data_IF_741057742237
#
_entry.id   IF_741057742237
#
_cell.length_a   1.000
_cell.length_b   1.000
_cell.length_c   1.000
_cell.angle_alpha   90.00
_cell.angle_beta   90.00
_cell.angle_gamma   90.00
#
_symmetry.space_group_name_H-M   'P 1'
#
loop_
_entity.id
_entity.type
_entity.pdbx_description
1 polymer ?
#
# COMPACT_ATOMS: atom_id res chain seq x y z
N UNK A 1 -1.27 16.57 -5.40
CA UNK A 1 -2.35 16.08 -6.62
C UNK A 1 -3.58 16.54 -6.73
N UNK A 2 -3.91 16.72 -7.49
CA UNK A 2 -5.01 17.96 -8.33
C UNK A 2 -5.91 17.30 -9.18
N UNK A 3 -7.31 17.34 -8.64
CA UNK A 3 -8.33 17.38 -9.53
C UNK A 3 -8.86 18.63 -10.41
N UNK A 4 -9.98 18.73 -10.99
CA UNK A 4 -10.54 20.40 -11.58
C UNK A 4 -10.81 21.17 -10.03
N UNK A 5 -11.06 21.15 -8.62
CA UNK A 5 -11.90 22.29 -8.23
C UNK A 5 -10.82 21.86 -6.74
N UNK A 6 -9.91 20.86 -6.74
CA UNK A 6 -8.99 20.82 -5.38
C UNK A 6 -7.85 20.32 -5.41
N UNK A 7 -6.92 20.52 -4.42
CA UNK A 7 -5.56 19.98 -4.48
C UNK A 7 -5.79 18.84 -3.66
N UNK A 8 -5.06 18.12 -3.49
CA UNK A 8 -4.90 17.12 -2.29
C UNK A 8 -2.82 16.81 -1.98
N UNK A 9 -3.40 16.57 -0.48
CA UNK A 9 -1.96 16.56 0.27
C UNK A 9 -2.06 15.57 0.79
N UNK A 10 -1.04 14.26 0.47
CA UNK A 10 -0.91 12.80 1.66
C UNK A 10 0.25 13.04 2.63
N UNK A 11 0.30 13.26 4.06
CA UNK A 11 1.32 13.10 4.62
C UNK A 11 0.62 11.86 5.57
N UNK A 12 1.74 12.21 6.43
CA UNK A 12 1.24 11.16 8.07
C UNK A 12 1.80 12.72 9.01
N UNK A 13 0.96 12.78 10.23
CA UNK A 13 1.02 13.46 11.10
C UNK A 13 0.93 12.83 13.04
N UNK A 14 0.95 13.57 13.63
CA UNK A 14 0.29 12.74 15.17
C UNK A 14 -1.15 12.69 14.95
N UNK A 15 -1.61 11.78 15.45
CA UNK A 15 -3.34 11.66 15.60
C UNK A 15 -3.23 12.23 17.27
N UNK A 16 -4.41 13.25 17.13
CA UNK A 16 -4.36 13.91 18.41
C UNK A 16 -6.19 12.58 18.78
N UNK A 17 -6.94 12.63 17.93
CA UNK A 17 -7.80 11.62 18.32
C UNK A 17 -7.01 10.56 18.55
N UNK A 18 -5.78 9.67 18.45
CA UNK A 18 -5.70 9.25 19.80
C UNK A 18 -4.77 9.17 20.73
N UNK A 19 -4.65 10.24 21.04
CA UNK A 19 -4.05 11.11 22.52
C UNK A 19 -4.06 10.62 23.66
N UNK A 20 -5.40 9.93 24.24
CA UNK A 20 -6.05 9.73 25.32
C UNK A 20 -5.60 7.99 25.46
N UNK A 21 -5.25 7.54 24.41
CA UNK A 21 -4.41 5.87 24.35
C UNK A 21 -3.80 5.64 24.26
N UNK A 22 -3.00 7.25 23.55
CA UNK A 22 -1.39 6.63 23.79
C UNK A 22 -1.15 7.89 22.48
N UNK A 23 0.87 7.70 22.32
CA UNK A 23 0.94 8.65 20.69
C UNK A 23 1.46 7.53 19.94
N UNK A 24 0.74 7.99 18.60
CA UNK A 24 0.81 7.70 17.39
C UNK A 24 0.72 8.26 16.38
N UNK A 25 1.14 7.90 14.83
CA UNK A 25 1.28 8.68 13.68
C UNK A 25 0.06 7.92 12.97
N UNK A 26 -0.87 8.78 11.97
CA UNK A 26 -1.59 8.31 10.99
C UNK A 26 -1.33 9.03 9.69
N UNK A 27 -1.61 8.24 8.86
CA UNK A 27 -1.51 9.04 7.34
C UNK A 27 -2.78 9.43 6.97
N UNK A 28 -2.46 10.50 6.46
CA UNK A 28 -4.00 11.68 5.97
C UNK A 28 -3.79 11.83 4.24
N UNK A 29 -5.26 12.20 4.06
CA UNK A 29 -5.32 13.12 2.98
C UNK A 29 -6.08 14.01 3.15
N UNK A 30 -5.60 15.09 3.07
CA UNK A 30 -6.27 16.52 2.96
C UNK A 30 -6.47 17.28 1.61
N UNK A 31 -7.84 17.65 1.57
CA UNK A 31 -8.31 18.57 0.61
C UNK A 31 -8.29 20.09 0.74
N UNK A 32 -8.04 20.86 -0.05
CA UNK A 32 -8.09 22.48 -0.15
C UNK A 32 -8.76 22.68 -1.51
N UNK A 33 -9.72 23.82 -1.78
CA UNK A 33 -10.28 24.13 -2.88
C UNK A 33 -9.37 25.13 -3.45
N UNK A 34 -9.16 25.15 -4.78
CA UNK A 34 -8.18 25.66 -5.42
C UNK A 34 -8.57 27.86 -6.04
N UNK A 35 -9.82 27.70 -5.50
CA UNK A 35 -10.52 29.20 -5.52
C UNK A 35 -10.40 29.53 -3.98
N UNK A 36 -9.66 28.71 -3.15
CA UNK A 36 -9.83 29.50 -1.42
C UNK A 36 -9.10 30.43 -1.44
N UNK A 37 -9.55 31.83 -1.26
CA UNK A 37 -9.11 33.42 -1.10
C UNK A 37 -8.78 33.68 0.08
N UNK A 38 -8.95 32.67 1.13
CA UNK A 38 -9.48 33.09 2.56
C UNK A 38 -10.71 33.75 3.44
N UNK A 39 -10.70 34.19 4.12
CA UNK A 39 -11.93 34.83 4.67
C UNK A 39 -12.11 35.93 4.93
N UNK A 40 -13.05 36.48 5.29
CA UNK A 40 -13.19 38.15 5.73
C UNK A 40 -12.30 38.59 7.07
N UNK A 41 -11.54 39.62 7.30
CA UNK A 41 -11.16 40.51 8.56
C UNK A 41 -9.90 39.14 9.13
N UNK A 42 -10.62 38.85 10.28
CA UNK A 42 -9.78 37.75 10.45
C UNK A 42 -9.60 36.50 10.62
N UNK A 43 -10.00 35.96 8.86
CA UNK A 43 -9.70 35.06 8.65
C UNK A 43 -9.02 35.07 6.82
N UNK A 44 -8.12 35.81 7.06
CA UNK A 44 -7.75 36.50 5.77
C UNK A 44 -6.58 36.05 5.69
N UNK A 45 -5.79 34.83 6.76
CA UNK A 45 -4.26 34.33 6.41
C UNK A 45 -4.53 33.07 6.53
N UNK A 46 -5.94 32.74 6.28
CA UNK A 46 -6.38 31.12 6.59
C UNK A 46 -6.78 30.52 5.67
N UNK A 47 -6.81 28.61 5.21
CA UNK A 47 -8.08 28.11 4.62
C UNK A 47 -8.98 28.47 5.18
N UNK A 48 -9.98 27.98 4.23
CA UNK A 48 -11.21 28.15 4.86
C UNK A 48 -12.27 26.43 4.34
N UNK A 49 -11.37 26.14 3.61
CA UNK A 49 -11.65 24.91 2.83
C UNK A 49 -11.04 23.48 3.08
N UNK A 50 -10.06 23.80 4.40
CA UNK A 50 -8.76 22.96 4.14
C UNK A 50 -9.58 21.96 5.18
N UNK A 51 -9.91 20.08 4.78
CA UNK A 51 -9.71 19.30 5.47
C UNK A 51 -8.91 18.05 5.34
N UNK A 52 -9.18 17.42 6.29
CA UNK A 52 -8.32 16.39 6.28
C UNK A 52 -9.16 15.10 6.35
N UNK A 53 -8.92 13.67 6.65
CA UNK A 53 -9.01 12.34 6.86
C UNK A 53 -8.32 11.24 7.12
N UNK A 54 -8.24 10.16 7.70
CA UNK A 54 -7.60 8.83 7.88
C UNK A 54 -8.06 8.02 6.80
N UNK A 55 -6.34 7.78 6.13
CA UNK A 55 -6.03 6.91 5.06
C UNK A 55 -5.72 5.03 6.15
N UNK A 56 -6.52 4.34 5.81
CA UNK A 56 -6.80 2.86 6.88
C UNK A 56 -6.20 2.26 5.59
N UNK A 57 -4.59 1.86 5.71
CA UNK A 57 -3.93 0.65 5.26
C UNK A 57 -3.67 -0.57 6.08
N UNK A 58 -4.28 -1.65 6.45
CA UNK A 58 -4.59 -2.26 7.13
C UNK A 58 -5.31 -4.23 6.92
N UNK A 59 -4.37 -4.70 7.81
CA UNK A 59 -4.94 -6.51 7.50
C UNK A 59 -5.82 -6.82 8.26
N UNK A 60 -7.11 -6.82 7.85
CA UNK A 60 -8.35 -7.39 8.61
C UNK A 60 -7.77 -8.88 9.58
N UNK A 61 -7.96 -8.74 10.75
CA UNK A 61 -7.63 -9.54 11.72
C UNK A 61 -8.95 -10.40 12.31
N UNK A 62 -9.32 -11.79 12.76
CA UNK A 62 -10.23 -12.10 13.43
C UNK A 62 -10.91 -11.35 14.79
N UNK A 63 -10.14 -10.69 15.45
CA UNK A 63 -10.25 -10.01 16.71
C UNK A 63 -9.85 -8.65 16.74
N UNK A 64 -8.07 -8.44 15.88
CA UNK A 64 -8.30 -6.69 15.43
C UNK A 64 -7.15 -6.85 14.44
N UNK A 65 -7.68 -5.68 13.24
CA UNK A 65 -6.76 -5.24 12.02
C UNK A 65 -5.17 -5.07 13.03
N UNK A 66 -4.18 -5.30 12.01
CA UNK A 66 -3.15 -5.00 11.85
C UNK A 66 -2.79 -3.64 10.79
N UNK A 67 -2.53 -2.51 11.82
CA UNK A 67 -2.03 -1.21 10.80
C UNK A 67 -1.01 -1.22 10.25
N UNK A 68 -0.23 -0.53 9.03
CA UNK A 68 0.22 -0.04 8.53
C UNK A 68 0.32 1.90 8.57
N UNK A 69 0.89 2.63 9.59
CA UNK A 69 0.27 3.77 9.80
C UNK A 69 1.25 4.56 9.06
N UNK A 70 1.95 4.45 8.47
CA UNK A 70 2.77 5.47 8.06
C UNK A 70 3.15 5.52 6.68
N UNK A 71 2.60 6.53 6.21
CA UNK A 71 2.57 6.76 4.49
C UNK A 71 4.13 7.20 4.59
N UNK A 72 4.84 6.47 3.23
CA UNK A 72 6.15 6.96 2.77
C UNK A 72 5.84 7.55 1.58
N UNK A 73 5.29 7.08 0.48
CA UNK A 73 4.73 7.32 -0.26
C UNK A 73 3.77 7.04 -1.42
N UNK A 74 2.83 8.18 -2.35
CA UNK A 74 1.73 7.93 -3.47
C UNK A 74 2.10 8.01 -4.91
N UNK A 75 1.42 7.26 -5.49
CA UNK A 75 1.20 7.55 -6.81
C UNK A 75 0.58 8.68 -7.36
N UNK A 76 0.77 9.61 -8.17
CA UNK A 76 0.27 10.45 -8.83
C UNK A 76 -1.18 9.98 -9.39
N UNK A 77 -2.19 10.77 -9.81
CA UNK A 77 -3.94 10.14 -10.24
C UNK A 77 -3.33 10.63 -12.09
N UNK A 78 -4.22 9.57 -12.23
CA UNK A 78 -4.35 9.71 -13.56
C UNK A 78 -5.20 10.83 -14.21
N UNK A 79 -5.43 12.25 -14.01
CA UNK A 79 -6.29 13.08 -14.10
C UNK A 79 -7.18 12.76 -15.37
N UNK A 80 -6.67 11.91 -16.35
CA UNK A 80 -7.30 12.09 -17.41
C UNK A 80 -8.50 10.71 -17.63
N UNK A 81 -8.71 9.96 -16.36
CA UNK A 81 -9.82 9.17 -16.10
C UNK A 81 -10.97 9.84 -15.13
N UNK A 82 -12.02 9.24 -15.08
CA UNK A 82 -13.23 9.92 -14.20
C UNK A 82 -12.83 9.97 -12.75
N UNK A 83 -13.54 10.06 -11.80
CA UNK A 83 -13.22 10.50 -10.46
C UNK A 83 -13.47 8.66 -10.05
N UNK A 84 -14.96 8.11 -10.98
CA UNK A 84 -14.88 6.79 -10.12
C UNK A 84 -13.97 5.80 -10.40
N UNK A 85 -13.15 5.93 -11.47
CA UNK A 85 -12.44 5.01 -12.03
C UNK A 85 -10.80 5.29 -11.87
N UNK A 86 -10.56 6.49 -10.79
CA UNK A 86 -9.17 6.64 -10.15
C UNK A 86 -8.89 6.42 -9.10
N UNK A 87 -7.94 5.24 -9.20
CA UNK A 87 -7.07 4.91 -8.01
C UNK A 87 -5.81 5.38 -8.01
N UNK A 88 -5.36 5.15 -6.84
CA UNK A 88 -4.20 5.67 -5.88
C UNK A 88 -3.42 4.41 -5.49
N UNK A 89 -2.21 4.35 -5.12
CA UNK A 89 -1.42 3.61 -4.55
C UNK A 89 -0.18 4.14 -3.64
N UNK A 90 -0.44 3.91 -2.35
CA UNK A 90 0.34 4.23 -1.33
C UNK A 90 1.39 3.11 -0.50
N UNK A 91 2.20 3.61 -0.55
CA UNK A 91 3.59 2.76 0.36
C UNK A 91 3.04 3.13 1.49
N UNK A 92 2.79 1.93 2.64
CA UNK A 92 2.83 2.44 4.10
C UNK A 92 3.57 1.45 4.99
N UNK A 93 4.24 2.27 6.21
CA UNK A 93 4.87 1.53 6.96
C UNK A 93 4.39 0.91 8.24
N UNK A 94 4.74 0.21 9.38
CA UNK A 94 4.86 0.05 10.40
C UNK A 94 5.86 1.11 11.46
N UNK A 95 5.60 1.97 12.61
CA UNK A 95 6.72 2.61 13.07
C UNK A 95 7.94 1.86 12.89
N UNK A 96 8.84 2.67 13.07
CA UNK A 96 10.24 2.44 12.81
C UNK A 96 10.99 2.47 14.29
N UNK A 97 10.35 2.22 15.47
CA UNK A 97 10.29 1.35 16.78
C UNK A 97 9.52 -0.01 17.01
N UNK A 98 9.06 -0.39 15.59
CA UNK A 98 8.32 -1.88 15.89
C UNK A 98 8.88 -2.78 14.45
N UNK A 99 8.25 -3.68 14.55
CA UNK A 99 8.65 -4.53 14.24
C UNK A 99 8.55 -4.28 12.50
N UNK A 100 9.76 -4.55 11.44
CA UNK A 100 9.46 -3.68 10.44
C UNK A 100 8.57 -4.60 9.12
N UNK A 101 7.88 -3.68 9.09
CA UNK A 101 6.30 -4.22 8.04
C UNK A 101 5.88 -2.86 7.47
N UNK A 102 5.74 -3.10 6.12
CA UNK A 102 5.45 -2.58 4.66
C UNK A 102 4.29 -3.39 4.21
N UNK A 103 2.97 -2.60 3.70
CA UNK A 103 2.53 -2.16 2.61
C UNK A 103 1.92 -1.47 1.59
N UNK A 104 1.49 -2.24 0.81
CA UNK A 104 0.66 -1.25 -0.39
C UNK A 104 -0.23 -1.31 -0.02
N UNK A 105 -1.34 -0.36 -0.46
CA UNK A 105 -2.70 0.08 -0.16
C UNK A 105 -3.25 0.82 -1.27
N UNK A 106 -4.37 -0.13 -2.48
CA UNK A 106 -4.91 1.33 -3.45
C UNK A 106 -6.09 1.62 -2.95
N UNK A 107 -6.33 3.21 -2.79
CA UNK A 107 -7.55 3.77 -2.72
C UNK A 107 -8.64 4.62 -4.10
N UNK A 108 -9.73 4.08 -4.20
CA UNK A 108 -10.38 4.83 -4.90
C UNK A 108 -10.68 5.87 -4.44
N UNK A 109 -10.52 7.18 -5.77
CA UNK A 109 -10.53 8.47 -5.63
C UNK A 109 -12.20 8.68 -5.08
N UNK A 110 -12.92 8.31 -5.53
CA UNK A 110 -14.58 8.22 -4.95
C UNK A 110 -14.38 8.06 -3.40
N UNK A 111 -14.21 6.77 -2.92
CA UNK A 111 -13.41 6.63 -1.64
C UNK A 111 -13.39 8.42 -0.86
N UNK A 112 -12.21 8.71 -1.47
CA UNK A 112 -11.43 9.78 -0.93
C UNK A 112 -12.49 10.92 -0.62
N UNK A 113 -13.43 11.44 -1.84
CA UNK A 113 -13.89 12.19 -2.40
C UNK A 113 -15.30 11.91 -1.03
N UNK A 114 -16.02 11.28 -1.13
CA UNK A 114 -17.37 10.82 0.13
C UNK A 114 -16.60 10.77 1.50
N UNK A 115 -15.77 10.24 1.72
CA UNK A 115 -14.78 10.87 2.85
C UNK A 115 -15.16 12.34 3.47
N UNK A 116 -14.87 12.80 3.00
CA UNK A 116 -14.96 14.67 3.20
C UNK A 116 -16.22 15.20 3.08
N UNK A 117 -17.14 14.09 1.80
CA UNK A 117 -18.95 14.73 1.76
C UNK A 117 -19.71 13.79 3.41
N UNK A 118 -18.62 13.16 4.32
CA UNK A 118 -19.33 12.26 5.91
C UNK A 118 -19.40 13.52 6.95
N UNK A 119 -19.22 13.09 7.94
CA UNK A 119 -19.24 13.61 8.93
C UNK A 119 -18.46 14.32 9.59
N UNK A 120 -18.48 15.33 10.31
CA UNK A 120 -17.08 15.77 10.84
C UNK A 120 -16.26 14.68 12.18
N UNK A 121 -15.24 14.74 12.54
CA UNK A 121 -15.08 14.51 13.73
C UNK A 121 -14.30 15.60 15.00
N UNK A 122 -14.69 15.32 16.20
CA UNK A 122 -14.62 16.56 17.48
C UNK A 122 -14.38 15.84 18.96
N UNK A 123 -13.98 16.41 19.66
CA UNK A 123 -13.68 16.35 21.26
C UNK A 123 -14.32 17.72 21.83
N UNK A 124 -15.39 17.30 22.36
CA UNK A 124 -16.97 17.84 23.31
C UNK A 124 -15.39 18.81 24.58
N UNK A 125 -15.02 18.07 25.20
CA UNK A 125 -13.72 17.97 26.13
C UNK A 125 -12.71 17.50 25.98
N UNK A 126 -11.56 17.87 26.30
CA UNK A 126 -9.76 17.95 26.38
C UNK A 126 -9.91 16.05 26.87
N UNK A 127 -10.74 15.62 27.59
CA UNK A 127 -10.41 14.48 27.71
C UNK A 127 -11.72 12.93 27.82
N UNK A 128 -12.52 13.78 26.55
CA UNK A 128 -13.95 13.00 26.09
C UNK A 128 -12.89 11.97 24.60
N UNK A 129 -13.84 11.49 24.52
CA UNK A 129 -14.35 10.75 23.01
C UNK A 129 -14.11 11.46 21.77
N UNK A 130 -13.43 10.81 20.77
CA UNK A 130 -13.80 11.53 19.12
C UNK A 130 -14.85 10.99 18.78
N UNK A 131 -15.85 11.97 18.75
CA UNK A 131 -17.14 11.36 18.18
C UNK A 131 -17.57 12.38 16.78
N UNK A 132 -18.22 11.62 16.30
CA UNK A 132 -18.72 12.04 14.73
C UNK A 132 -20.15 13.27 15.24
N UNK A 133 -19.73 14.45 14.69
CA UNK A 133 -20.43 15.54 14.68
C UNK A 133 -22.08 15.56 14.13
N UNK A 134 -23.06 15.44 15.12
CA UNK A 134 -24.68 15.54 13.98
C UNK A 134 -24.39 16.21 13.33
N UNK A 135 -25.06 16.20 12.11
CA UNK A 135 -25.77 17.95 10.89
C UNK A 135 -26.37 18.59 11.27
N UNK A 136 -27.19 18.41 12.36
CA UNK A 136 -27.59 19.15 12.97
C UNK A 136 -26.87 20.50 13.72
N UNK A 137 -25.71 20.04 13.75
CA UNK A 137 -24.81 20.85 15.07
C UNK A 137 -23.76 21.40 13.41
N UNK A 138 -24.11 20.82 12.30
CA UNK A 138 -23.15 21.15 11.00
C UNK A 138 -23.90 22.17 10.23
N UNK A 139 -22.79 23.36 10.08
CA UNK A 139 -23.75 24.74 9.33
C UNK A 139 -23.94 24.01 8.05
N UNK A 140 -25.54 24.16 7.31
CA UNK A 140 -25.71 23.47 5.99
C UNK A 140 -25.56 23.99 4.83
N UNK A 141 -25.58 25.81 5.12
CA UNK A 141 -25.08 26.58 3.64
C UNK A 141 -24.50 28.02 4.18
N UNK A 142 -23.07 27.69 3.61
CA UNK A 142 -22.71 26.94 3.00
C UNK A 142 -22.21 25.85 3.59
N UNK A 143 -21.86 24.31 3.04
CA UNK A 143 -21.26 23.61 4.12
C UNK A 143 -19.52 23.51 4.21
N UNK A 144 -19.31 23.58 5.28
CA UNK A 144 -17.39 23.51 5.71
C UNK A 144 -16.53 22.68 4.42
N UNK A 145 -15.84 23.14 3.73
CA UNK A 145 -14.95 22.30 3.14
C UNK A 145 -15.61 22.23 1.44
N UNK A 146 -16.66 22.96 1.14
CA UNK A 146 -17.12 23.46 -0.29
C UNK A 146 -16.85 24.18 -0.67
N UNK A 147 -16.46 23.86 -2.25
CA UNK A 147 -15.33 25.65 -2.92
C UNK A 147 -16.59 26.52 -3.23
N UNK A 148 -16.31 27.36 -3.35
CA UNK A 148 -17.48 28.50 -3.17
C UNK A 148 -16.93 29.83 -4.26
N UNK A 149 -17.58 30.25 -5.11
CA UNK A 149 -17.07 31.71 -5.59
C UNK A 149 -16.03 32.60 -5.12
N UNK A 150 -16.45 32.69 -4.00
CA UNK A 150 -15.59 33.71 -3.16
C UNK A 150 -15.48 33.66 -1.78
N UNK A 151 -15.02 32.95 -0.91
CA UNK A 151 -14.49 32.24 0.35
C UNK A 151 -14.94 33.86 1.26
N UNK A 152 -14.60 34.89 1.01
CA UNK A 152 -14.41 35.70 1.55
C UNK A 152 -15.78 36.60 2.13
N UNK A 153 -17.29 35.94 1.23
CA UNK A 153 -18.43 36.12 1.55
C UNK A 153 -18.91 34.89 2.71
N UNK A 154 -18.10 33.63 3.10
CA UNK A 154 -18.43 33.00 3.89
C UNK A 154 -18.73 33.45 5.21
N UNK A 155 -20.08 33.14 5.38
CA UNK A 155 -21.03 33.43 6.79
C UNK A 155 -19.22 33.00 8.05
N UNK A 156 -19.03 33.90 9.51
CA UNK A 156 -18.82 33.81 9.93
C UNK A 156 -19.06 32.34 10.91
N UNK A 157 -19.92 31.72 10.84
CA UNK A 157 -20.69 30.71 11.43
C UNK A 157 -19.55 29.83 10.86
N UNK A 158 -19.81 29.29 9.59
CA UNK A 158 -19.24 28.28 8.79
C UNK A 158 -17.46 28.52 9.21
N UNK A 159 -16.95 29.65 8.73
CA UNK A 159 -15.72 29.89 9.14
C UNK A 159 -15.55 29.66 10.48
N UNK A 160 -15.43 29.96 11.78
CA UNK A 160 -15.37 29.44 12.74
C UNK A 160 -15.75 27.69 13.25
N UNK A 161 -16.39 27.25 12.44
CA UNK A 161 -16.78 25.66 11.94
C UNK A 161 -15.58 25.17 11.37
N UNK A 162 -15.57 25.46 10.40
CA UNK A 162 -14.18 25.12 9.25
C UNK A 162 -13.24 25.16 10.17
N UNK A 163 -12.52 25.94 10.94
CA UNK A 163 -11.44 26.69 11.77
C UNK A 163 -11.31 25.28 13.02
N UNK A 164 -12.04 24.72 13.20
CA UNK A 164 -12.15 23.95 14.94
C UNK A 164 -12.47 22.40 14.37
N UNK A 165 -13.12 22.34 13.14
CA UNK A 165 -13.49 21.02 12.52
C UNK A 165 -12.78 20.78 11.40
N UNK A 166 -11.67 20.40 11.22
CA UNK A 166 -10.95 20.04 9.67
C UNK A 166 -10.94 18.31 9.49
N UNK A 167 -11.18 17.92 10.89
CA UNK A 167 -11.09 16.25 10.99
C UNK A 167 -12.19 15.25 10.50
N UNK A 168 -12.42 15.00 9.29
CA UNK A 168 -13.41 13.78 9.01
C UNK A 168 -13.68 12.63 10.12
N UNK A 169 -14.78 12.14 10.34
CA UNK A 169 -15.36 10.94 10.70
C UNK A 169 -14.68 10.04 10.57
N UNK A 170 -15.12 9.90 8.92
CA UNK A 170 -14.90 8.09 8.35
C UNK A 170 -13.40 8.14 7.48
N UNK A 171 -13.06 7.28 8.04
CA UNK A 171 -11.39 6.53 7.02
C UNK A 171 -11.77 6.47 5.81
N UNK A 172 -10.76 6.44 4.91
CA UNK A 172 -10.77 6.44 3.76
C UNK A 172 -9.96 4.93 3.46
N UNK A 173 -11.07 3.62 3.65
CA UNK A 173 -10.26 2.50 2.90
C UNK A 173 -10.00 2.01 1.88
N UNK A 174 -9.00 0.70 1.49
CA UNK A 174 -8.50 -0.04 0.59
C UNK A 174 -9.62 -0.05 -0.47
N UNK A 175 -9.10 -0.83 -1.38
CA UNK A 175 -9.89 -1.48 -2.17
C UNK A 175 -9.58 -2.95 -1.49
N UNK A 176 -10.85 -3.47 -1.57
CA UNK A 176 -10.74 -4.62 -0.38
C UNK A 176 -10.81 -4.90 0.81
N UNK A 177 -10.63 -3.88 1.40
CA UNK A 177 -10.52 -3.73 2.70
C UNK A 177 -9.26 -4.12 3.01
N UNK A 178 -8.43 -4.58 2.33
CA UNK A 178 -7.14 -5.08 2.72
C UNK A 178 -5.98 -4.66 1.74
N UNK A 179 -4.60 -4.59 2.30
CA UNK A 179 -3.75 -4.00 1.43
C UNK A 179 -3.27 -5.12 0.33
N UNK A 180 -2.69 -4.43 -0.90
CA UNK A 180 -2.68 -5.33 -2.06
C UNK A 180 -1.46 -6.30 -2.12
N UNK A 181 -0.23 -5.54 -1.14
CA UNK A 181 0.67 -6.24 -1.05
C UNK A 181 1.65 -5.98 0.34
N UNK A 182 1.81 -6.72 1.34
CA UNK A 182 2.74 -6.95 2.45
C UNK A 182 3.84 -7.27 1.84
N UNK A 183 4.94 -6.89 2.96
CA UNK A 183 6.05 -7.39 3.22
C UNK A 183 6.88 -7.34 4.54
N UNK A 184 6.85 -8.32 5.21
CA UNK A 184 7.12 -8.50 6.58
C UNK A 184 8.91 -8.56 7.00
N UNK A 185 10.00 -8.39 5.75
CA UNK A 185 10.82 -9.14 5.89
C UNK A 185 12.14 -8.25 6.67
N UNK A 186 12.65 -8.72 7.75
CA UNK A 186 13.71 -7.87 8.83
C UNK A 186 14.71 -7.11 8.12
N UNK A 187 14.50 -5.86 8.78
CA UNK A 187 15.51 -4.83 8.04
C UNK A 187 15.76 -4.41 6.81
N UNK A 188 14.07 -5.00 6.18
CA UNK A 188 14.03 -3.66 4.31
C UNK A 188 12.85 -2.86 4.95
N UNK A 189 12.31 -2.43 4.25
CA UNK A 189 11.29 -1.67 4.41
C UNK A 189 11.00 -0.93 2.75
N UNK A 190 9.92 -0.46 2.38
CA UNK A 190 8.76 -0.18 1.24
C UNK A 190 9.49 0.85 1.67
N UNK A 191 9.85 2.11 0.24
CA UNK A 191 10.43 3.31 0.15
C UNK A 191 9.07 4.52 -0.62
N UNK A 192 9.51 3.98 -1.38
CA UNK A 192 8.86 4.90 -2.93
C UNK A 192 8.32 4.23 -3.55
N UNK A 193 6.99 4.66 -4.27
CA UNK A 193 6.00 3.56 -5.38
C UNK A 193 6.07 4.90 -6.53
N UNK A 194 5.89 3.95 -8.28
CA UNK A 194 5.49 4.43 -8.89
C UNK A 194 4.44 3.54 -10.06
N UNK A 195 3.88 4.06 -10.64
CA UNK A 195 2.76 2.99 -11.51
C UNK A 195 2.93 3.07 -12.71
N UNK A 196 3.29 2.68 -13.81
CA UNK A 196 2.91 2.20 -15.01
C UNK A 196 1.16 2.45 -15.20
N UNK A 197 0.25 2.63 -15.57
CA UNK A 197 -1.23 2.33 -15.55
C UNK A 197 -1.34 1.79 -16.72
N UNK A 198 -2.05 0.71 -16.41
CA UNK A 198 -3.47 0.61 -18.11
C UNK A 198 -2.49 -0.17 -19.17
N UNK A 199 -1.53 -0.90 -18.52
CA UNK A 199 -0.75 -1.79 -19.73
C UNK A 199 -1.42 -2.85 -19.93
N UNK A 200 -1.64 -3.10 -21.31
CA UNK A 200 -2.43 -3.75 -22.59
C UNK A 200 -2.24 -4.72 -21.83
N UNK A 201 -3.24 -6.46 -21.66
CA UNK A 201 -3.04 -7.03 -21.90
C UNK A 201 -2.71 -7.69 -23.90
N UNK A 202 -2.30 -8.44 -24.08
CA UNK A 202 -2.31 -9.28 -25.51
C UNK A 202 -3.35 -10.05 -26.27
N UNK A 203 -3.96 -11.13 -25.64
CA UNK A 203 -4.76 -11.68 -25.78
C UNK A 203 -6.53 -10.48 -25.39
N UNK A 204 -6.59 -9.75 -24.61
CA UNK A 204 -7.54 -9.53 -24.50
C UNK A 204 -7.19 -7.53 -24.29
N UNK A 205 -7.56 -6.85 -25.37
CA UNK A 205 -6.74 -5.51 -25.29
C UNK A 205 -8.12 -4.21 -24.30
N UNK A 206 -8.69 -5.03 -23.77
CA UNK A 206 -9.83 -5.28 -22.87
C UNK A 206 -9.51 -4.78 -21.77
N UNK A 207 -8.71 -5.97 -21.17
CA UNK A 207 -8.08 -5.94 -20.10
C UNK A 207 -6.33 -5.05 -19.82
N UNK A 208 -6.37 -4.62 -18.43
CA UNK A 208 -5.72 -3.46 -18.27
C UNK A 208 -5.34 -3.98 -17.31
N UNK A 209 -3.50 -4.09 -17.07
CA UNK A 209 -2.75 -4.21 -15.65
C UNK A 209 -2.45 -2.80 -15.41
N UNK A 210 -2.20 -2.29 -14.26
CA UNK A 210 -1.26 -1.19 -13.41
C UNK A 210 -0.33 -2.24 -13.18
N UNK A 211 1.01 -1.59 -13.14
CA UNK A 211 2.27 -2.55 -12.85
C UNK A 211 3.25 -0.87 -11.87
N UNK A 212 3.22 -1.60 -11.17
CA UNK A 212 3.87 -1.18 -9.47
C UNK A 212 5.39 -1.43 -9.38
N UNK A 213 6.06 -0.37 -9.47
CA UNK A 213 7.04 -0.57 -9.20
C UNK A 213 7.91 0.47 -7.79
N UNK A 214 8.35 -0.41 -7.19
CA UNK A 214 8.37 -0.01 -5.54
C UNK A 214 9.73 -0.11 -4.99
N UNK A 215 10.49 0.93 -4.37
CA UNK A 215 11.36 0.88 -4.16
C UNK A 215 12.21 0.55 -2.45
N UNK A 216 12.76 0.22 -1.95
CA UNK A 216 13.24 -0.25 -0.40
C UNK A 216 14.42 0.36 0.07
N UNK A 217 14.27 0.49 1.42
CA UNK A 217 15.65 0.62 2.00
C UNK A 217 17.29 0.01 1.47
N UNK A 218 16.74 -1.21 1.00
CA UNK A 218 17.74 -2.14 0.50
C UNK A 218 18.10 -2.42 -0.41
N UNK A 219 18.21 -0.92 -1.52
CA UNK A 219 18.39 -0.46 -2.62
C UNK A 219 17.89 -1.59 -3.86
N UNK A 220 16.36 -2.06 -3.39
CA UNK A 220 16.19 -3.19 -4.15
C UNK A 220 14.87 -2.04 -4.85
N UNK A 221 14.36 -2.65 -5.94
CA UNK A 221 12.97 -2.51 -6.77
C UNK A 221 12.26 -3.41 -7.40
N UNK A 222 10.98 -3.19 -6.52
CA UNK A 222 10.22 -4.79 -6.56
C UNK A 222 9.18 -4.47 -8.07
N UNK A 223 8.82 -5.52 -9.03
CA UNK A 223 7.39 -4.94 -9.47
C UNK A 223 6.36 -6.11 -9.74
N UNK A 224 5.54 -5.39 -9.05
CA UNK A 224 4.30 -6.10 -8.57
C UNK A 224 2.79 -5.94 -9.56
N UNK A 225 2.19 -7.00 -9.77
CA UNK A 225 0.96 -6.65 -10.54
C UNK A 225 0.27 -7.35 -10.39
N UNK A 226 -1.37 -7.33 -10.30
CA UNK A 226 -2.18 -7.84 -9.47
C UNK A 226 -2.33 -8.30 -7.85
N UNK A 227 -1.09 -7.73 -7.27
CA UNK A 227 -0.50 -8.21 -6.29
C UNK A 227 0.15 -9.02 -5.83
N UNK A 228 0.81 -9.82 -6.68
CA UNK A 228 1.69 -10.58 -7.03
C UNK A 228 3.02 -9.94 -7.48
N UNK A 229 4.30 -10.33 -6.51
CA UNK A 229 5.65 -9.98 -7.15
C UNK A 229 6.36 -10.70 -7.86
N UNK A 230 6.21 -9.86 -9.26
CA UNK A 230 6.82 -10.73 -9.97
C UNK A 230 8.23 -10.73 -10.21
N UNK A 231 8.36 -9.45 -10.16
CA UNK A 231 10.59 -9.64 -10.06
C UNK A 231 10.88 -8.39 -8.95
N UNK A 232 11.65 -8.92 -8.30
CA UNK A 232 12.85 -8.42 -7.55
C UNK A 232 14.33 -8.19 -8.31
N UNK A 233 14.61 -6.66 -8.33
CA UNK A 233 15.82 -6.45 -9.11
C UNK A 233 16.63 -5.76 -7.86
N UNK A 234 17.96 -6.06 -7.93
CA UNK A 234 19.22 -4.86 -6.48
C UNK A 234 19.76 -4.25 -7.64
N UNK A 235 19.28 -2.96 -7.77
CA UNK A 235 19.51 -1.74 -8.31
C UNK A 235 21.01 -1.11 -7.57
N UNK A 236 20.95 -1.18 -6.50
CA UNK A 236 21.98 -0.17 -5.39
C UNK A 236 22.39 -1.40 -4.59
N UNK A 237 23.63 -1.36 -3.78
CA UNK A 237 23.89 -2.30 -2.60
C UNK A 237 22.79 -1.70 -1.46
N UNK A 238 23.29 -3.05 -0.68
CA UNK A 238 22.15 -2.94 0.20
C UNK A 238 21.69 -1.74 1.38
N UNK A 239 23.12 -1.60 1.38
CA UNK A 239 23.07 0.16 2.33
C UNK A 239 22.27 1.40 1.32
N UNK A 240 22.03 1.44 0.40
CA UNK A 240 21.53 2.86 -0.36
C UNK A 240 20.32 2.18 -0.82
N UNK A 241 19.42 3.26 0.10
CA UNK A 241 17.99 3.20 -0.66
C UNK A 241 17.50 3.62 -1.62
N UNK A 242 16.84 3.32 -2.06
CA UNK A 242 15.74 4.03 -3.14
C UNK A 242 15.03 4.82 -2.71
N UNK A 243 14.99 6.24 -3.04
CA UNK A 243 14.60 7.46 -2.86
C UNK A 243 13.35 7.98 -3.54
N UNK A 244 13.46 7.83 -5.02
CA UNK A 244 12.63 8.11 -5.72
C UNK A 244 12.43 7.16 -7.13
N UNK A 245 10.78 7.17 -7.95
CA UNK A 245 11.11 6.68 -8.59
C UNK A 245 10.05 7.13 -10.07
N UNK A 246 10.41 6.91 -10.84
CA UNK A 246 9.70 7.13 -12.27
C UNK A 246 9.35 6.75 -13.55
N UNK A 247 8.49 6.63 -13.88
CA UNK A 247 8.23 5.93 -14.87
C UNK A 247 8.35 7.08 -15.87
N UNK A 248 9.36 6.73 -17.36
CA UNK A 248 9.09 7.68 -18.22
C UNK A 248 9.19 6.76 -19.75
N UNK A 249 8.34 7.04 -20.50
CA UNK A 249 8.23 6.56 -21.77
C UNK A 249 8.06 4.71 -21.63
N UNK A 250 9.28 4.26 -21.80
CA UNK A 250 9.25 2.51 -21.64
C UNK A 250 10.78 2.55 -20.90
N UNK A 251 11.16 3.34 -20.14
CA UNK A 251 11.98 3.35 -18.84
C UNK A 251 11.76 3.51 -17.48
N UNK A 252 12.07 2.99 -16.40
CA UNK A 252 11.94 3.40 -14.71
C UNK A 252 13.48 4.30 -14.60
N UNK A 253 13.12 5.24 -14.45
CA UNK A 253 14.37 6.07 -14.02
C UNK A 253 14.21 6.19 -12.24
N UNK A 254 15.32 5.68 -11.45
CA UNK A 254 15.38 5.06 -10.38
C UNK A 254 16.15 6.10 -9.68
N UNK A 255 16.39 6.63 -8.24
CA UNK A 255 17.03 7.79 -7.48
C UNK A 255 17.41 6.84 -6.35
N UNK A 256 18.44 7.25 -5.92
CA UNK A 256 18.83 7.63 -4.69
C UNK A 256 19.54 8.73 -4.12
N UNK A 257 20.48 8.87 -3.02
CA UNK A 257 20.61 10.19 -2.47
C UNK A 257 21.80 10.64 -3.53
N UNK A 258 22.79 9.65 -4.03
CA UNK A 258 24.11 10.07 -4.38
C UNK A 258 24.00 9.20 -6.25
N UNK A 259 23.34 8.81 -6.59
CA UNK A 259 23.01 8.05 -8.02
C UNK A 259 21.59 8.35 -8.67
N UNK A 260 21.84 7.87 -9.88
CA UNK A 260 20.85 7.56 -10.53
C UNK A 260 20.60 6.34 -12.05
N UNK A 261 19.99 5.71 -11.82
CA UNK A 261 19.75 4.34 -12.96
C UNK A 261 18.42 4.79 -13.68
N UNK A 262 18.57 4.02 -14.88
CA UNK A 262 17.75 4.01 -15.71
C UNK A 262 17.57 2.86 -15.62
N UNK A 263 16.60 1.81 -16.15
CA UNK A 263 16.11 0.18 -16.57
C UNK A 263 15.04 0.01 -17.53
N UNK A 264 15.14 -0.60 -18.54
CA UNK A 264 13.91 -0.69 -18.96
C UNK A 264 12.58 -1.25 -18.53
N UNK A 265 11.67 -0.94 -18.34
CA UNK A 265 10.48 -1.31 -17.99
C UNK A 265 10.23 -2.68 -18.15
N UNK A 266 10.21 -3.12 -19.32
CA UNK A 266 9.87 -4.45 -19.73
C UNK A 266 11.69 -5.21 -19.44
N UNK A 267 12.15 -6.60 -19.10
CA UNK A 267 13.10 -7.37 -19.07
C UNK A 267 12.63 -9.19 -19.88
N UNK A 268 11.88 -8.63 -21.08
CA UNK A 268 11.74 -10.31 -21.56
C UNK A 268 12.88 -10.91 -21.63
N UNK A 269 13.94 -10.91 -22.32
CA UNK A 269 14.94 -11.41 -22.59
C UNK A 269 15.69 -11.99 -21.43
N UNK A 270 14.96 -11.92 -20.41
CA UNK A 270 15.56 -12.75 -19.04
C UNK A 270 15.77 -14.45 -19.52
N UNK A 271 17.15 -14.57 -18.79
CA UNK A 271 17.86 -15.64 -18.63
C UNK A 271 17.27 -16.91 -18.48
N UNK A 272 16.08 -16.32 -17.70
CA UNK A 272 14.95 -17.77 -17.24
C UNK A 272 13.71 -17.64 -18.17
N UNK A 273 14.06 -16.97 -19.10
CA UNK A 273 12.20 -17.12 -20.56
C UNK A 273 12.79 -17.78 -21.51
N UNK A 274 13.36 -18.51 -21.56
CA UNK A 274 14.35 -19.51 -22.73
C UNK A 274 12.87 -20.45 -23.38
N UNK A 275 12.07 -20.82 -23.01
CA UNK A 275 10.56 -21.81 -23.38
C UNK A 275 9.27 -20.76 -23.20
N UNK A 276 8.87 -21.16 -23.67
CA UNK A 276 7.24 -20.41 -23.93
C UNK A 276 6.47 -20.64 -22.67
N UNK A 277 6.51 -21.86 -21.98
CA UNK A 277 6.14 -21.89 -20.39
C UNK A 277 6.79 -20.72 -19.43
N UNK A 278 7.89 -20.58 -19.57
CA UNK A 278 9.06 -19.62 -18.65
C UNK A 278 8.63 -17.95 -18.82
N UNK A 279 8.24 -17.80 -20.70
CA UNK A 279 7.76 -16.58 -20.78
C UNK A 279 6.67 -16.18 -20.26
N UNK A 280 5.94 -17.20 -19.97
CA UNK A 280 4.31 -16.81 -19.37
C UNK A 280 4.43 -16.82 -18.26
N UNK A 281 5.32 -17.77 -17.55
CA UNK A 281 5.59 -18.04 -16.34
C UNK A 281 5.94 -16.74 -15.35
N UNK A 282 6.55 -15.57 -16.48
CA UNK A 282 6.91 -13.95 -16.00
C UNK A 282 5.62 -13.40 -15.58
N UNK A 283 4.69 -13.66 -15.92
CA UNK A 283 3.20 -13.12 -15.65
C UNK A 283 3.53 -11.38 -15.46
N UNK A 284 4.95 -11.22 -16.65
CA UNK A 284 5.21 -9.51 -16.96
C UNK A 284 3.87 -9.25 -18.27
N UNK A 285 2.96 -7.93 -17.67
CA UNK A 285 2.31 -7.38 -18.75
C UNK A 285 3.32 -6.75 -20.10
N UNK A 286 4.27 -6.32 -20.11
CA UNK A 286 4.90 -6.16 -21.14
C UNK A 286 5.41 -7.13 -22.03
N UNK A 287 5.42 -8.98 -21.27
CA UNK A 287 6.23 -9.81 -21.91
C UNK A 287 5.26 -10.65 -22.59
N UNK A 288 5.30 -11.06 -23.87
CA UNK A 288 4.90 -12.04 -24.20
C UNK A 288 5.66 -13.16 -25.26
N UNK A 289 5.28 -14.64 -25.70
CA UNK A 289 6.22 -15.39 -26.18
C UNK A 289 5.30 -15.43 -27.65
N UNK A 290 6.42 -15.00 -28.23
CA UNK A 290 6.37 -14.47 -29.60
C UNK A 290 6.49 -16.42 -30.70
N UNK A 291 5.52 -16.96 -31.04
CA UNK A 291 5.48 -18.45 -31.75
C UNK A 291 6.58 -18.53 -33.15
N UNK A 292 6.61 -17.36 -33.50
CA UNK A 292 6.94 -17.20 -35.43
C UNK A 292 8.70 -17.25 -34.62
N UNK A 293 9.24 -16.27 -33.74
CA UNK A 293 10.79 -16.20 -33.39
C UNK A 293 11.13 -17.30 -32.26
N UNK A 294 10.28 -17.64 -31.91
CA UNK A 294 10.26 -19.03 -30.41
C UNK A 294 11.22 -17.92 -29.17
N UNK A 295 10.80 -17.09 -29.45
CA UNK A 295 11.16 -15.93 -28.17
C UNK A 295 10.43 -14.98 -27.08
N UNK A 296 11.05 -14.74 -26.16
CA UNK A 296 9.90 -13.46 -25.03
C UNK A 296 10.98 -12.62 -25.71
N UNK A 297 9.39 -12.12 -25.71
CA UNK A 297 9.52 -10.31 -25.97
C UNK A 297 8.84 -9.35 -26.02
N UNK A 298 9.32 -8.00 -25.69
CA UNK A 298 8.37 -7.21 -25.33
C UNK A 298 7.23 -7.49 -26.86
N UNK A 299 5.61 -6.91 -26.03
CA UNK A 299 4.72 -7.14 -27.24
C UNK A 299 4.63 -6.05 -27.89
N UNK A 300 4.98 -4.92 -27.13
CA UNK A 300 4.86 -3.46 -28.12
C UNK A 300 4.84 -3.91 -29.12
N UNK A 301 4.85 -3.53 -30.35
CA UNK A 301 4.95 -3.19 -31.74
C UNK A 301 4.91 -4.76 -32.37
N UNK A 302 4.19 -5.99 -32.10
CA UNK A 302 4.44 -7.10 -32.43
C UNK A 302 3.27 -7.10 -33.00
N UNK A 303 3.19 -8.35 -33.58
CA UNK A 303 2.08 -9.20 -34.46
C UNK A 303 1.28 -9.59 -32.92
N UNK A 304 0.22 -9.15 -32.85
CA UNK A 304 -0.87 -9.48 -31.43
C UNK A 304 -0.85 -11.41 -31.92
N UNK A 305 -1.36 -11.25 -32.99
CA UNK A 305 -1.97 -12.82 -33.58
C UNK A 305 -0.77 -14.19 -33.39
N UNK A 306 0.37 -13.86 -32.80
CA UNK A 306 1.59 -14.64 -32.97
C UNK A 306 2.17 -14.36 -31.18
N UNK A 307 1.37 -13.63 -30.73
CA UNK A 307 1.76 -13.97 -29.11
C UNK A 307 1.24 -14.83 -28.45
N UNK A 308 1.62 -15.05 -27.07
CA UNK A 308 1.01 -15.99 -25.81
C UNK A 308 1.82 -15.20 -24.98
N UNK A 309 0.36 -14.98 -24.28
CA UNK A 309 1.04 -14.31 -22.95
C UNK A 309 -0.67 -14.85 -22.23
N UNK A 310 -0.28 -14.93 -20.46
CA UNK A 310 -1.43 -15.03 -19.67
C UNK A 310 -0.84 -14.28 -18.06
N UNK A 311 -1.04 -12.74 -17.83
CA UNK A 311 -0.76 -12.54 -16.98
C UNK A 311 -1.39 -12.86 -15.57
N UNK A 312 -2.64 -13.35 -15.72
CA UNK A 312 -3.37 -13.75 -14.44
C UNK A 312 -3.07 -14.94 -13.78
N UNK A 313 -2.74 -15.90 -14.89
CA UNK A 313 -2.06 -17.01 -13.99
C UNK A 313 -0.51 -17.85 -14.64
N UNK A 314 -0.05 -17.11 -15.04
CA UNK A 314 1.58 -17.33 -15.48
C UNK A 314 1.27 -19.01 -16.64
N UNK A 315 0.23 -19.39 -16.73
CA UNK A 315 0.46 -20.38 -18.23
C UNK A 315 -0.68 -20.32 -18.82
N UNK A 316 -0.40 -20.32 -20.48
CA UNK A 316 -1.08 -20.81 -21.41
C UNK A 316 -1.10 -22.12 -22.54
N UNK A 317 -2.34 -22.37 -22.87
CA UNK A 317 -2.48 -23.75 -23.23
C UNK A 317 -1.82 -23.64 -24.73
N UNK A 318 -1.62 -22.45 -25.16
CA UNK A 318 -0.34 -22.78 -26.59
C UNK A 318 0.66 -23.19 -26.21
N UNK A 319 1.12 -23.12 -25.03
CA UNK A 319 2.82 -23.45 -24.94
C UNK A 319 2.67 -25.14 -24.58
N UNK A 320 4.10 -25.50 -25.76
CA UNK A 320 3.55 -26.89 -25.49
C UNK A 320 3.95 -27.38 -23.92
N UNK A 321 3.26 -28.72 -23.47
CA UNK A 321 4.04 -28.80 -22.13
C UNK A 321 5.43 -28.86 -21.82
N UNK A 322 5.90 -28.70 -20.91
CA UNK A 322 7.75 -29.19 -20.96
C UNK A 322 7.75 -30.79 -20.77
N UNK A 323 8.25 -31.46 -22.19
CA UNK A 323 8.96 -32.63 -21.84
C UNK A 323 9.78 -32.88 -20.74
N UNK A 324 9.41 -32.52 -19.65
CA UNK A 324 9.87 -33.05 -18.30
C UNK A 324 10.05 -34.60 -18.43
N UNK A 325 10.44 -35.31 -19.45
CA UNK A 325 10.80 -36.92 -19.41
C UNK A 325 10.73 -37.39 -18.04
N UNK A 326 9.75 -38.60 -18.49
CA UNK A 326 9.43 -39.81 -17.46
C UNK A 326 10.26 -40.32 -16.84
N UNK A 327 11.31 -39.63 -16.36
CA UNK A 327 12.84 -40.11 -15.23
C UNK A 327 12.60 -39.92 -14.00
N UNK A 328 12.10 -39.02 -13.44
CA UNK A 328 11.95 -39.16 -12.12
C UNK A 328 10.65 -40.80 -11.60
N UNK A 329 9.72 -40.89 -12.07
CA UNK A 329 8.70 -41.24 -11.62
C UNK A 329 8.65 -43.32 -11.68
N UNK A 330 10.66 -43.71 -11.08
CA UNK A 330 10.77 -45.02 -10.97
C UNK A 330 11.57 -45.07 -9.86
N UNK A 331 11.52 -44.21 -8.80
CA UNK A 331 12.57 -43.98 -7.55
C UNK A 331 11.48 -43.83 -6.57
N UNK A 332 10.39 -43.89 -6.39
CA UNK A 332 9.77 -43.33 -5.37
C UNK A 332 8.65 -44.23 -5.05
N UNK A 333 9.00 -45.76 -4.68
CA UNK A 333 8.12 -46.19 -3.78
C UNK A 333 8.52 -45.96 -2.48
N UNK A 334 7.75 -45.06 -1.58
CA UNK A 334 7.70 -44.80 -0.26
C UNK A 334 6.32 -45.14 0.40
N UNK A 335 6.85 -46.37 1.04
CA UNK A 335 5.53 -47.10 1.88
C UNK A 335 5.05 -45.74 3.01
N UNK A 336 3.27 -46.02 3.00
CA UNK A 336 2.68 -44.74 3.63
C UNK A 336 2.29 -45.99 4.51
N UNK A 337 2.89 -45.58 5.74
CA UNK A 337 2.09 -45.61 7.01
C UNK A 337 1.39 -44.63 7.86
N UNK A 338 0.15 -44.80 7.53
CA UNK A 338 -0.20 -43.64 8.68
C UNK A 338 -0.15 -43.62 9.97
N UNK A 339 -0.09 -42.48 10.72
CA UNK A 339 0.23 -42.33 11.89
C UNK A 339 -0.95 -42.48 12.84
N UNK A 340 -0.79 -42.99 14.04
CA UNK A 340 -1.70 -43.39 15.05
C UNK A 340 -1.60 -41.86 16.10
N UNK A 341 -2.68 -41.74 16.50
CA UNK A 341 -2.65 -40.48 17.52
C UNK A 341 -1.99 -40.81 18.77
N UNK A 342 -1.12 -39.83 18.77
CA UNK A 342 -0.32 -39.90 20.62
C UNK A 342 -0.07 -38.53 20.84
N UNK A 343 -0.68 -37.80 21.83
CA UNK A 343 -0.97 -36.88 22.74
C UNK A 343 0.78 -37.07 23.44
N UNK A 344 1.42 -35.74 22.96
CA UNK A 344 2.75 -35.35 24.25
C UNK A 344 2.56 -34.85 24.94
N UNK A 345 1.95 -34.86 26.40
CA UNK A 345 2.15 -34.03 27.57
C UNK A 345 3.84 -33.42 27.61
N UNK A 346 3.60 -32.00 27.60
CA UNK A 346 4.63 -31.17 27.88
C UNK A 346 4.91 -31.54 29.79
N UNK A 347 5.93 -31.91 29.86
CA UNK A 347 6.37 -31.92 31.15
C UNK A 347 7.05 -30.55 32.05
N UNK A 348 6.57 -29.73 32.87
CA UNK A 348 6.85 -28.91 33.52
C UNK A 348 8.10 -29.44 34.38
N UNK A 349 8.98 -29.26 34.48
CA UNK A 349 10.10 -29.67 35.29
C UNK A 349 9.95 -28.47 36.45
N UNK A 350 9.92 -28.32 37.83
CA UNK A 350 9.92 -27.36 39.19
C UNK A 350 11.35 -27.77 40.06
N UNK A 351 12.25 -26.99 39.60
CA UNK A 351 13.19 -27.43 40.70
C UNK A 351 13.13 -26.84 42.18
N UNK A 352 12.75 -27.54 43.32
CA UNK A 352 12.81 -27.22 44.58
C UNK A 352 14.38 -27.95 45.50
N UNK A 353 14.58 -27.08 45.70
CA UNK A 353 16.08 -26.62 46.43
C UNK A 353 15.20 -27.40 48.18
N UNK A 354 15.56 -28.69 48.64
CA UNK A 354 15.39 -28.80 49.90
C UNK A 354 16.74 -28.28 50.40
N UNK A 355 16.79 -28.09 51.62
CA UNK A 355 17.64 -27.87 52.48
C UNK A 355 17.85 -29.08 53.69
N UNK A 356 18.91 -29.55 53.79
CA UNK A 356 19.02 -30.22 54.90
C UNK A 356 19.16 -29.85 56.14
N UNK A 357 18.68 -30.22 57.62
CA UNK A 357 18.36 -30.09 58.65
C UNK A 357 19.43 -30.91 59.88
N UNK A 358 20.78 -30.09 60.28
CA UNK A 358 21.14 -30.94 61.69
C UNK A 358 22.32 -29.73 62.14
N UNK A 359 22.04 -29.77 63.44
CA UNK A 359 22.76 -29.43 64.43
C UNK A 359 22.54 -28.39 65.55
N UNK A 360 22.75 -28.98 66.91
CA UNK A 360 22.01 -27.91 68.02
C UNK A 360 23.46 -26.95 68.85
N UNK A 361 22.42 -25.89 69.31
CA UNK A 361 22.95 -26.03 70.57
C UNK A 361 23.19 -24.37 71.18
N UNK A 362 22.07 -24.24 71.79
CA UNK A 362 21.96 -24.04 73.11
C UNK A 362 22.49 -22.16 73.25
N UNK A 363 21.46 -22.04 74.75
CA UNK A 363 21.53 -20.81 75.28
C UNK A 363 21.88 -19.84 75.34
N UNK A 364 21.25 -18.25 75.63
CA UNK A 364 20.73 -17.91 77.05
C UNK A 364 20.74 -16.74 76.85
N UNK A 365 19.20 -16.17 77.71
CA UNK A 365 19.06 -14.81 78.19
C UNK A 365 19.40 -13.35 77.80
#
# INVERSE_FOLDING_TARGET
>A
MEDEDHIYFFFRESAVEYINCGKTIYSRVARICKNDNGGPHKFQNGWTTFLKTRLNCSVPGHEQPFFFNEIQSMTPVDSDLPVEDRIIYGVFTTPDNSISGSAICAFKMSSVVNAFDGDFRDQDESNSLWLPIPKSRTPSYPRPGTCYNDSRALPSSTLNFARLHNLMAQNVNPVGDRPLFVKTSLGERLTVIASDARVRDVLEPRNKFDVLFVGTTGGRVLKIVNSVLIESMQIYPYHVPVRNLMVLEDHLVILSDHEVSSIPLQRCSHPSAQSCGDCVALQDPYCAWNVLTSECVPHKGQDISKLLQNVEFGFHSGCPESSYSDSVAQNASFHFTSPTSSTSAVTISTTSSMTDPSSLSSSST
#
